data_IF_178644098287
#
_entry.id   IF_178644098287
#
_cell.length_a   1.000
_cell.length_b   1.000
_cell.length_c   1.000
_cell.angle_alpha   90.00
_cell.angle_beta   90.00
_cell.angle_gamma   90.00
#
_symmetry.space_group_name_H-M   'P 1'
#
loop_
_entity.id
_entity.type
_entity.pdbx_description
1 polymer ?
#
# COMPACT_ATOMS: atom_id res chain seq x y z
N UNK A 1 14.86 -18.45 31.38
CA UNK A 1 14.71 -19.24 29.88
C UNK A 1 14.07 -20.48 30.13
N UNK A 2 13.14 -20.12 30.89
CA UNK A 2 11.85 -21.49 31.20
C UNK A 2 10.39 -21.76 30.09
N UNK A 3 10.45 -20.90 29.02
CA UNK A 3 8.90 -20.96 28.21
C UNK A 3 8.87 -22.37 27.49
N UNK A 4 9.96 -23.08 27.60
CA UNK A 4 9.29 -24.08 26.63
C UNK A 4 10.04 -25.79 27.12
N UNK A 5 9.51 -26.27 28.13
CA UNK A 5 9.34 -27.61 28.71
C UNK A 5 8.70 -28.83 27.97
N UNK A 6 8.01 -28.06 26.77
CA UNK A 6 7.21 -29.60 26.26
C UNK A 6 7.95 -29.17 24.30
N UNK A 7 9.23 -28.23 24.24
CA UNK A 7 9.43 -27.99 22.82
C UNK A 7 10.10 -29.31 22.14
N UNK A 8 9.19 -30.02 21.32
CA UNK A 8 9.64 -31.32 20.18
C UNK A 8 9.79 -30.79 19.65
N UNK A 9 10.93 -31.10 18.71
CA UNK A 9 12.14 -30.58 17.48
C UNK A 9 11.91 -31.78 16.67
N UNK A 10 11.02 -31.49 15.41
CA UNK A 10 11.22 -32.46 14.33
C UNK A 10 11.71 -31.99 13.18
N UNK A 11 12.21 -32.94 11.98
CA UNK A 11 12.76 -32.75 10.83
C UNK A 11 11.99 -33.44 9.94
N UNK A 12 11.78 -32.93 8.60
CA UNK A 12 10.49 -33.11 7.72
C UNK A 12 11.69 -32.89 6.48
N UNK A 13 12.06 -34.21 5.68
CA UNK A 13 12.65 -33.87 4.00
C UNK A 13 11.35 -33.91 3.24
N UNK A 14 11.80 -32.59 2.50
CA UNK A 14 10.88 -32.22 1.59
C UNK A 14 10.98 -32.70 0.21
N UNK A 15 9.84 -33.33 -0.63
CA UNK A 15 10.28 -33.52 -2.05
C UNK A 15 10.62 -32.52 -2.77
N UNK A 16 10.27 -30.83 -2.83
CA UNK A 16 11.42 -30.21 -3.72
C UNK A 16 12.51 -29.03 -2.70
N UNK A 17 13.09 -28.11 -3.18
CA UNK A 17 14.04 -27.43 -2.70
C UNK A 17 13.94 -26.83 -1.29
N UNK A 18 12.68 -26.26 -1.34
CA UNK A 18 12.55 -26.07 -0.20
C UNK A 18 10.38 -25.69 -0.26
N UNK A 19 9.72 -24.99 1.11
CA UNK A 19 8.30 -25.28 1.17
C UNK A 19 7.45 -24.37 0.15
N UNK A 20 7.70 -23.40 -0.35
CA UNK A 20 7.72 -22.23 -1.06
C UNK A 20 7.30 -23.20 -2.12
N UNK A 21 8.67 -23.60 -3.17
CA UNK A 21 8.35 -24.31 -4.24
C UNK A 21 7.36 -25.86 -3.82
N UNK A 22 7.36 -26.83 -2.67
CA UNK A 22 6.41 -27.90 -2.50
C UNK A 22 4.71 -27.15 -2.37
N UNK A 23 4.85 -26.04 -1.45
CA UNK A 23 3.14 -25.41 -1.75
C UNK A 23 2.25 -25.16 -2.81
N UNK A 24 3.82 -24.88 -3.83
CA UNK A 24 3.31 -24.49 -5.16
C UNK A 24 2.82 -26.02 -6.25
N UNK A 25 3.51 -26.77 -6.24
CA UNK A 25 3.90 -27.83 -7.30
C UNK A 25 2.83 -29.02 -6.41
N UNK A 26 2.17 -29.08 -5.47
CA UNK A 26 1.22 -30.02 -4.89
C UNK A 26 0.10 -29.77 -4.22
N UNK A 27 -0.60 -30.23 -3.88
CA UNK A 27 -1.47 -29.95 -3.32
C UNK A 27 -1.36 -29.91 -1.52
N UNK A 28 -2.38 -29.04 -0.96
CA UNK A 28 -2.43 -29.08 0.21
C UNK A 28 -2.33 -30.26 1.11
N UNK A 29 -3.02 -31.04 0.79
CA UNK A 29 -3.06 -32.40 1.51
C UNK A 29 -1.23 -32.90 1.73
N UNK A 30 -0.21 -32.48 0.76
CA UNK A 30 1.26 -33.06 0.98
C UNK A 30 1.36 -32.79 2.73
N UNK A 31 1.38 -31.23 3.44
CA UNK A 31 1.43 -31.04 4.05
C UNK A 31 1.37 -31.33 5.20
N UNK A 32 0.36 -32.03 5.04
CA UNK A 32 -0.05 -33.25 6.56
C UNK A 32 0.15 -34.34 6.54
N UNK A 33 0.48 -35.01 5.10
CA UNK A 33 1.64 -36.10 5.41
C UNK A 33 2.95 -36.48 5.99
N UNK A 34 3.51 -34.96 5.26
CA UNK A 34 4.80 -34.42 5.81
C UNK A 34 5.20 -34.43 7.05
N UNK A 35 3.90 -33.94 7.99
CA UNK A 35 3.62 -33.42 9.00
C UNK A 35 3.70 -35.12 9.76
N UNK A 36 3.08 -35.71 9.27
CA UNK A 36 2.57 -36.91 9.56
C UNK A 36 4.03 -38.45 9.68
N UNK A 37 4.78 -37.90 8.82
CA UNK A 37 5.96 -38.44 8.33
C UNK A 37 7.68 -37.64 8.87
N UNK A 38 7.30 -36.94 9.86
CA UNK A 38 8.18 -36.23 10.63
C UNK A 38 9.00 -37.03 11.45
N UNK A 39 10.09 -37.09 11.03
CA UNK A 39 11.60 -37.64 11.88
C UNK A 39 11.86 -36.66 13.27
N UNK A 40 11.37 -37.59 14.41
CA UNK A 40 12.05 -36.99 15.68
C UNK A 40 13.00 -36.72 15.91
N UNK A 41 13.90 -35.37 16.35
CA UNK A 41 15.09 -34.82 16.71
C UNK A 41 15.71 -35.55 18.38
N UNK A 42 15.78 -36.04 19.23
CA UNK A 42 16.18 -36.39 20.09
C UNK A 42 16.90 -35.67 20.47
N UNK A 43 16.66 -34.48 21.78
CA UNK A 43 17.37 -33.76 22.78
C UNK A 43 17.00 -34.21 24.14
N UNK A 44 17.88 -35.10 24.81
CA UNK A 44 17.58 -35.29 25.98
C UNK A 44 17.60 -34.39 26.98
N UNK A 45 16.33 -34.09 28.08
CA UNK A 45 16.66 -33.00 29.47
C UNK A 45 15.92 -33.80 30.56
N UNK A 46 16.29 -33.84 31.76
CA UNK A 46 16.28 -34.41 32.97
C UNK A 46 15.24 -33.80 33.48
N UNK A 47 13.80 -34.39 34.43
CA UNK A 47 12.90 -33.73 34.86
C UNK A 47 13.25 -33.34 36.44
N UNK A 48 12.61 -32.42 36.53
CA UNK A 48 12.56 -31.36 38.02
C UNK A 48 10.94 -31.40 37.93
N UNK A 49 10.19 -31.70 38.96
CA UNK A 49 8.93 -31.27 39.17
C UNK A 49 9.03 -29.97 40.52
N UNK A 50 8.13 -29.06 40.24
CA UNK A 50 7.77 -27.96 41.16
C UNK A 50 6.23 -27.66 40.96
N UNK A 51 5.28 -27.70 42.35
CA UNK A 51 3.72 -26.97 42.19
C UNK A 51 3.31 -25.80 41.87
N UNK A 52 2.24 -25.60 41.48
CA UNK A 52 1.35 -24.54 40.86
C UNK A 52 0.49 -24.03 42.21
N UNK A 53 0.63 -22.94 42.62
CA UNK A 53 -0.47 -22.36 43.36
C UNK A 53 -1.21 -21.23 42.63
N UNK A 54 -2.64 -21.51 42.58
CA UNK A 54 -3.33 -20.14 41.39
C UNK A 54 -3.89 -18.93 42.38
N UNK A 55 -4.18 -17.48 42.13
CA UNK A 55 -4.67 -16.85 42.13
C UNK A 55 -5.36 -15.78 41.32
N UNK A 56 -6.86 -16.34 40.92
CA UNK A 56 -7.70 -15.11 40.34
C UNK A 56 -8.10 -13.96 41.09
N UNK A 57 -8.36 -13.07 40.38
CA UNK A 57 -9.18 -11.84 41.00
C UNK A 57 -9.54 -10.76 40.29
N UNK A 58 -11.12 -10.58 39.66
CA UNK A 58 -12.02 -9.58 38.89
C UNK A 58 -12.32 -8.21 39.56
N UNK A 59 -12.50 -7.36 38.28
CA UNK A 59 -13.50 -6.57 38.77
C UNK A 59 -13.66 -5.62 37.48
N UNK A 60 -15.28 -5.77 37.29
CA UNK A 60 -16.20 -5.46 36.19
C UNK A 60 -16.76 -3.69 36.70
N UNK A 61 -16.94 -3.05 35.42
CA UNK A 61 -18.02 -2.40 35.19
C UNK A 61 -17.60 -0.58 34.94
N UNK A 62 -18.16 0.15 33.83
CA UNK A 62 -19.43 -0.01 32.89
C UNK A 62 -19.14 1.70 32.08
N UNK A 63 -19.61 1.07 30.83
CA UNK A 63 -20.20 1.85 29.99
C UNK A 63 -20.33 1.56 28.60
N UNK A 64 -20.96 0.95 28.12
CA UNK A 64 -21.61 0.76 26.35
C UNK A 64 -20.65 1.23 25.30
N UNK A 65 -20.05 0.54 24.64
CA UNK A 65 -20.33 0.18 23.01
C UNK A 65 -20.67 -0.98 22.28
N UNK A 66 -21.45 -0.73 21.22
CA UNK A 66 -22.22 -1.77 20.29
C UNK A 66 -20.87 -3.10 20.64
N UNK A 67 -21.78 -3.81 20.73
CA UNK A 67 -20.49 -5.30 20.82
C UNK A 67 -19.67 -5.34 19.58
N UNK A 68 -18.22 -4.85 20.10
CA UNK A 68 -17.35 -5.67 19.31
C UNK A 68 -17.85 -7.37 18.74
N UNK A 69 -17.00 -7.58 17.86
CA UNK A 69 -17.88 -8.56 17.07
C UNK A 69 -16.97 -9.63 17.26
N UNK A 70 -17.11 -10.66 18.11
CA UNK A 70 -16.59 -11.77 18.54
C UNK A 70 -15.60 -12.76 18.04
N UNK A 71 -15.73 -12.70 16.85
CA UNK A 71 -15.03 -13.51 16.00
C UNK A 71 -14.62 -12.61 14.18
N UNK A 72 -13.45 -12.97 13.87
CA UNK A 72 -13.36 -12.45 12.39
C UNK A 72 -14.03 -12.34 11.79
N UNK A 73 -14.79 -13.34 11.57
CA UNK A 73 -15.24 -13.95 10.06
C UNK A 73 -17.10 -12.67 10.34
N UNK A 74 -17.30 -12.64 11.81
CA UNK A 74 -18.17 -11.77 12.27
C UNK A 74 -18.06 -10.20 11.76
N UNK A 75 -16.94 -9.49 11.77
CA UNK A 75 -15.98 -8.55 11.51
C UNK A 75 -16.36 -8.24 10.04
N UNK A 76 -15.60 -9.38 9.31
CA UNK A 76 -15.88 -9.47 8.18
C UNK A 76 -17.27 -9.18 7.15
N UNK A 77 -18.25 -9.91 7.76
CA UNK A 77 -19.63 -10.69 7.19
C UNK A 77 -20.32 -8.45 7.84
N UNK A 78 -19.82 -7.44 8.51
CA UNK A 78 -20.31 -6.09 8.62
C UNK A 78 -20.79 -5.38 7.21
N UNK A 79 -21.70 -5.03 7.01
CA UNK A 79 -21.98 -4.11 5.64
C UNK A 79 -21.49 -2.78 5.79
N UNK A 80 -20.67 -2.56 6.80
CA UNK A 80 -19.98 -0.85 6.89
C UNK A 80 -18.31 -1.36 6.86
N UNK A 81 -18.07 -2.57 6.42
CA UNK A 81 -16.80 -3.33 6.76
C UNK A 81 -15.74 -2.39 6.72
N UNK A 82 -15.27 -1.65 4.88
CA UNK A 82 -14.53 -0.59 4.89
C UNK A 82 -14.05 0.73 6.40
N UNK A 83 -15.48 1.04 6.56
CA UNK A 83 -15.16 1.88 7.80
C UNK A 83 -14.79 1.54 8.67
N UNK A 84 -15.25 0.26 9.04
CA UNK A 84 -14.46 -0.60 10.46
C UNK A 84 -13.71 -0.81 10.50
N UNK A 85 -12.77 -1.29 9.33
CA UNK A 85 -11.94 -1.29 9.10
C UNK A 85 -10.78 -0.03 9.49
N UNK A 86 -11.14 0.86 8.69
CA UNK A 86 -10.12 2.05 8.39
C UNK A 86 -9.99 2.59 10.00
N UNK A 87 -11.28 2.87 11.16
CA UNK A 87 -11.43 3.27 12.64
C UNK A 87 -10.64 2.00 13.18
N UNK A 88 -10.18 0.71 12.78
CA UNK A 88 -9.35 -0.22 13.18
C UNK A 88 -8.37 0.06 12.83
N UNK A 89 -8.08 0.37 11.76
CA UNK A 89 -6.29 0.85 11.00
C UNK A 89 -6.13 1.98 12.22
N UNK A 90 -6.83 2.84 12.57
CA UNK A 90 -7.12 4.15 13.32
C UNK A 90 -6.52 3.91 14.60
N UNK A 91 -7.20 2.60 15.29
CA UNK A 91 -7.12 2.18 16.74
C UNK A 91 -5.58 1.73 16.65
N UNK A 92 -5.01 0.95 15.47
CA UNK A 92 -3.59 0.51 15.28
C UNK A 92 -2.64 1.42 15.30
N UNK A 93 -3.00 2.80 15.10
CA UNK A 93 -1.91 3.73 15.31
C UNK A 93 -1.68 4.76 14.01
N UNK A 94 -2.24 4.25 13.04
CA UNK A 94 -2.10 5.37 12.00
C UNK A 94 -3.21 6.42 11.82
N UNK A 95 -2.51 7.17 11.77
CA UNK A 95 -3.73 8.61 12.56
C UNK A 95 -3.59 9.48 11.29
N UNK A 96 -5.29 9.94 10.96
CA UNK A 96 -5.76 10.92 9.49
C UNK A 96 -5.37 10.19 8.14
N UNK A 97 -5.64 10.41 6.87
CA UNK A 97 -5.18 10.50 6.12
C UNK A 97 -6.34 9.11 5.34
N UNK A 98 -7.38 9.34 5.86
CA UNK A 98 -8.35 7.88 5.98
C UNK A 98 -8.33 7.22 4.97
N UNK A 99 -8.85 7.78 3.44
CA UNK A 99 -8.78 7.19 2.48
C UNK A 99 -7.50 6.59 1.73
N UNK A 100 -6.18 7.64 1.98
CA UNK A 100 -4.10 6.73 1.68
C UNK A 100 -4.17 5.86 2.50
N UNK A 101 -4.92 5.91 4.06
CA UNK A 101 -4.13 4.42 4.54
C UNK A 101 -5.04 3.43 4.44
N UNK A 102 -6.10 3.40 3.93
CA UNK A 102 -6.76 2.47 3.22
C UNK A 102 -6.83 1.82 2.07
N UNK A 103 -6.44 3.07 0.84
CA UNK A 103 -5.70 2.50 -0.24
C UNK A 103 -4.32 1.64 -0.39
N UNK A 104 -4.05 2.07 0.51
CA UNK A 104 -2.51 1.94 1.04
C UNK A 104 -2.38 -0.16 1.61
N UNK A 105 -3.57 0.37 2.68
CA UNK A 105 -4.36 -0.93 2.68
C UNK A 105 -4.25 -2.13 2.17
N UNK A 106 -5.66 -1.97 1.01
CA UNK A 106 -6.17 -2.34 -0.01
C UNK A 106 -4.75 -3.18 -1.73
N UNK A 107 -4.22 -2.12 -1.60
CA UNK A 107 -2.39 -2.71 -2.34
C UNK A 107 -2.49 -3.65 -2.00
N UNK A 108 -1.87 -3.36 -0.54
CA UNK A 108 -1.03 -4.18 0.25
C UNK A 108 -1.83 -5.86 0.55
N UNK A 109 -2.37 -5.73 0.88
CA UNK A 109 -3.41 -7.15 0.86
C UNK A 109 -3.69 -8.00 -0.02
N UNK A 110 -3.57 -7.27 -1.56
CA UNK A 110 -3.49 -8.13 -2.76
C UNK A 110 -2.47 -8.91 -2.94
N UNK A 111 -1.21 -8.97 -2.45
CA UNK A 111 -0.35 -10.28 -2.64
C UNK A 111 -0.76 -11.24 -2.69
N UNK A 112 -1.78 -11.59 -2.10
CA UNK A 112 -2.54 -13.23 -2.32
C UNK A 112 -3.33 -13.09 -3.70
N UNK A 113 -3.62 -12.07 -4.78
CA UNK A 113 -4.40 -12.41 -6.02
C UNK A 113 -3.24 -12.50 -6.92
N UNK A 114 -3.84 -13.40 -8.16
CA UNK A 114 -3.20 -13.43 -9.19
C UNK A 114 -2.53 -11.76 -9.95
N UNK A 115 -3.08 -10.90 -9.99
CA UNK A 115 -2.18 -9.75 -10.53
C UNK A 115 -2.25 -9.06 -9.07
N UNK A 116 -1.51 -8.97 -8.23
CA UNK A 116 -0.83 -7.86 -7.39
C UNK A 116 -0.70 -6.43 -7.37
N UNK A 117 -1.11 -5.43 -6.86
CA UNK A 117 -0.76 -4.47 -6.70
C UNK A 117 -0.12 -3.58 -6.15
N UNK A 118 0.77 -2.21 -7.07
CA UNK A 118 2.07 -1.47 -6.29
C UNK A 118 1.38 -0.48 -6.16
N UNK A 119 2.32 0.07 -5.14
CA UNK A 119 1.96 1.43 -4.03
C UNK A 119 3.28 2.87 -4.39
N UNK A 120 3.26 3.51 -4.80
CA UNK A 120 4.28 4.50 -4.63
C UNK A 120 3.61 5.96 -4.01
N UNK A 121 4.12 6.00 -2.25
CA UNK A 121 4.04 7.56 -1.16
C UNK A 121 4.99 8.39 -2.08
N UNK A 122 4.43 9.75 -2.28
CA UNK A 122 5.27 10.74 -2.81
C UNK A 122 4.87 11.82 -1.76
N UNK A 123 6.28 12.29 -1.58
CA UNK A 123 6.04 13.71 -0.56
C UNK A 123 7.56 14.58 0.03
N UNK A 124 7.10 15.42 0.66
CA UNK A 124 9.03 16.14 0.89
C UNK A 124 9.43 15.22 1.90
N UNK A 125 10.91 15.69 2.18
CA UNK A 125 11.98 14.73 3.47
C UNK A 125 11.27 14.95 4.50
N UNK A 126 10.93 13.75 5.25
CA UNK A 126 10.37 13.91 6.46
C UNK A 126 8.65 14.18 7.09
N UNK A 127 7.92 14.43 5.80
CA UNK A 127 6.65 14.72 5.92
C UNK A 127 6.06 12.84 5.95
N UNK A 128 6.77 12.06 6.41
CA UNK A 128 6.14 10.83 7.42
C UNK A 128 5.77 9.42 6.15
N UNK A 129 6.38 9.49 5.09
CA UNK A 129 6.23 8.59 3.87
C UNK A 129 6.50 7.09 4.02
N UNK A 130 8.09 6.94 5.02
CA UNK A 130 8.11 5.53 4.96
C UNK A 130 7.09 5.47 6.62
N UNK A 131 7.00 5.96 7.43
CA UNK A 131 6.37 5.49 8.79
C UNK A 131 4.51 5.46 8.31
N UNK A 132 4.03 6.24 7.30
CA UNK A 132 2.82 5.86 6.71
C UNK A 132 2.80 3.58 6.06
N UNK A 133 3.91 3.99 5.09
CA UNK A 133 4.76 2.65 4.83
C UNK A 133 4.99 1.25 5.38
N UNK A 134 5.65 1.82 6.82
CA UNK A 134 5.89 0.76 7.46
C UNK A 134 4.78 0.27 8.65
N UNK A 135 3.96 1.40 8.71
CA UNK A 135 2.93 1.09 9.39
C UNK A 135 1.64 -0.12 8.89
N UNK A 136 1.50 0.20 7.68
CA UNK A 136 0.72 -0.47 6.70
C UNK A 136 1.48 -1.49 6.79
N UNK A 137 2.85 -2.10 6.53
CA UNK A 137 3.08 -3.14 6.60
C UNK A 137 3.29 -4.01 7.72
N UNK A 138 3.35 -3.56 9.21
CA UNK A 138 3.08 -3.75 10.30
C UNK A 138 1.78 -4.23 10.39
N UNK A 139 0.73 -4.16 9.84
CA UNK A 139 -0.58 -4.74 9.89
C UNK A 139 -1.03 -6.21 8.28
N UNK A 140 -0.10 -6.17 8.45
CA UNK A 140 0.38 -7.35 7.50
C UNK A 140 0.61 -8.86 8.05
N UNK A 141 0.70 -10.36 7.86
CA UNK A 141 0.94 -11.01 8.38
C UNK A 141 2.81 -11.40 8.16
N UNK A 142 3.34 -10.77 9.52
CA UNK A 142 5.17 -10.47 9.02
C UNK A 142 5.66 -11.88 8.08
N UNK A 143 5.44 -12.89 8.68
CA UNK A 143 6.15 -13.86 7.67
C UNK A 143 6.18 -13.73 6.07
N UNK A 144 5.35 -12.66 5.26
CA UNK A 144 5.02 -12.53 4.42
C UNK A 144 5.41 -10.86 4.17
N UNK A 145 5.98 -10.30 4.55
CA UNK A 145 6.68 -8.86 4.44
C UNK A 145 8.47 -8.96 4.47
N UNK A 146 8.79 -8.91 3.13
CA UNK A 146 9.89 -8.42 3.16
C UNK A 146 10.64 -7.21 3.01
N UNK A 147 11.18 -6.52 3.77
CA UNK A 147 11.68 -5.18 4.17
C UNK A 147 12.58 -4.24 3.57
N UNK A 148 12.66 -4.04 2.62
CA UNK A 148 14.62 -3.62 1.80
C UNK A 148 14.58 -2.28 1.49
N UNK A 149 15.92 -1.52 2.32
CA UNK A 149 16.42 -0.13 2.09
C UNK A 149 17.23 0.36 1.18
N UNK A 150 17.53 -1.32 0.45
CA UNK A 150 18.26 -1.25 -0.86
C UNK A 150 18.14 -2.53 -1.38
N UNK A 151 18.03 -2.63 -2.75
CA UNK A 151 17.51 -3.60 -3.79
C UNK A 151 18.88 -3.99 -4.80
N UNK A 152 19.47 -4.54 -5.40
CA UNK A 152 20.23 -4.85 -6.22
C UNK A 152 19.99 -5.39 -7.32
N UNK A 153 20.32 -5.39 -8.85
CA UNK A 153 19.65 -5.81 -9.59
C UNK A 153 19.73 -6.98 -9.90
N UNK A 154 21.18 -7.43 -9.21
CA UNK A 154 22.17 -9.13 -9.41
C UNK A 154 20.57 -9.49 -8.01
N UNK A 155 20.70 -9.03 -7.27
CA UNK A 155 19.77 -9.88 -6.05
C UNK A 155 18.58 -10.06 -6.44
N UNK A 156 17.91 -9.60 -7.73
CA UNK A 156 16.50 -9.81 -7.91
C UNK A 156 16.43 -10.92 -9.15
N UNK A 157 17.17 -10.61 -9.68
CA UNK A 157 17.57 -12.52 -10.52
C UNK A 157 18.05 -13.04 -9.87
N UNK A 158 18.72 -13.33 -8.72
CA UNK A 158 19.11 -14.32 -7.74
C UNK A 158 18.40 -14.78 -7.11
N UNK A 159 16.85 -14.80 -6.66
CA UNK A 159 15.82 -15.31 -5.78
C UNK A 159 15.83 -16.63 -6.15
N UNK A 160 14.87 -16.96 -5.50
CA UNK A 160 14.19 -18.74 -5.74
C UNK A 160 13.17 -18.64 -6.71
N UNK A 161 12.64 -19.74 -7.57
CA UNK A 161 11.97 -19.84 -8.72
C UNK A 161 10.39 -18.89 -7.97
N UNK A 162 10.00 -19.15 -6.08
CA UNK A 162 9.15 -19.02 -6.04
C UNK A 162 9.08 -18.15 -4.48
N UNK A 163 10.47 -17.55 -3.70
CA UNK A 163 10.88 -16.72 -3.13
C UNK A 163 9.59 -15.51 -2.84
N UNK A 164 9.62 -14.81 -4.13
CA UNK A 164 8.45 -14.02 -3.62
C UNK A 164 7.25 -14.00 -4.52
N UNK A 165 6.97 -15.62 -4.02
CA UNK A 165 5.05 -15.71 -4.42
C UNK A 165 4.56 -15.42 -3.14
N UNK A 166 3.41 -14.80 -2.88
CA UNK A 166 2.53 -14.14 -2.23
C UNK A 166 3.18 -13.43 -1.03
N UNK A 167 4.16 -12.70 -1.29
CA UNK A 167 4.99 -11.82 -0.69
C UNK A 167 4.38 -10.34 -0.55
N UNK A 168 4.87 -9.51 0.43
CA UNK A 168 5.06 -8.20 -0.03
C UNK A 168 6.22 -7.38 0.41
N UNK A 169 6.79 -6.49 -0.97
CA UNK A 169 7.39 -5.76 -0.32
C UNK A 169 7.70 -4.46 -0.50
N UNK A 170 8.57 -4.10 0.82
CA UNK A 170 8.03 -2.81 1.11
C UNK A 170 9.99 -2.29 0.77
N UNK A 171 10.00 -1.27 -0.31
CA UNK A 171 11.21 -0.32 -0.33
C UNK A 171 11.24 0.76 0.22
N UNK A 172 11.61 1.32 1.21
CA UNK A 172 11.68 2.36 2.03
C UNK A 172 11.96 3.83 1.46
N UNK A 173 12.73 3.36 0.68
CA UNK A 173 13.54 4.70 -0.23
C UNK A 173 13.73 4.09 -1.94
N UNK A 174 12.92 4.44 -2.69
CA UNK A 174 13.08 4.30 -4.56
C UNK A 174 14.25 4.44 -4.47
N UNK A 175 14.70 6.62 -3.85
CA UNK A 175 15.37 7.40 -4.91
C UNK A 175 16.97 6.60 -4.60
N UNK A 176 17.00 6.34 -3.45
CA UNK A 176 18.38 5.05 -3.12
C UNK A 176 18.67 4.10 -4.05
N UNK A 177 18.04 3.73 -5.37
CA UNK A 177 17.82 2.52 -5.81
C UNK A 177 18.77 2.97 -7.21
N UNK A 178 20.06 2.00 -7.83
CA UNK A 178 20.21 2.23 -9.26
C UNK A 178 19.54 1.97 -9.99
N UNK A 179 19.46 2.70 -11.51
CA UNK A 179 18.80 2.59 -12.54
C UNK A 179 18.30 0.92 -12.96
N UNK A 180 19.71 0.57 -12.73
CA UNK A 180 19.33 -1.19 -13.36
C UNK A 180 18.60 -2.04 -12.81
N UNK A 181 18.60 -1.15 -11.14
CA UNK A 181 17.58 -2.44 -10.10
C UNK A 181 16.22 -1.86 -10.15
N UNK A 182 16.03 -0.88 -10.88
CA UNK A 182 14.90 -0.22 -10.98
C UNK A 182 14.39 -0.65 -12.32
N UNK A 183 14.84 -0.62 -13.10
CA UNK A 183 14.84 -1.37 -14.40
C UNK A 183 13.99 -3.26 -14.33
N UNK A 184 14.90 -4.12 -13.64
CA UNK A 184 14.52 -4.87 -13.25
C UNK A 184 13.28 -5.10 -12.57
N UNK A 185 13.31 -3.82 -11.34
CA UNK A 185 11.94 -3.86 -10.69
C UNK A 185 10.36 -3.60 -11.33
N UNK A 186 10.81 -2.72 -12.44
CA UNK A 186 9.58 -2.39 -13.99
C UNK A 186 8.92 -3.63 -14.73
N UNK A 187 10.40 -4.33 -15.15
CA UNK A 187 9.95 -5.77 -15.48
C UNK A 187 9.00 -6.31 -14.90
N UNK A 188 9.48 -6.47 -13.36
CA UNK A 188 9.20 -7.78 -12.76
C UNK A 188 7.41 -7.74 -11.79
N UNK A 189 7.01 -5.92 -11.82
CA UNK A 189 5.99 -5.27 -12.08
C UNK A 189 4.95 -5.89 -13.42
N UNK A 190 5.84 -5.90 -14.07
CA UNK A 190 4.93 -5.74 -15.67
C UNK A 190 4.54 -7.10 -15.42
N UNK A 191 5.55 -8.05 -15.05
CA UNK A 191 5.53 -9.55 -16.63
C UNK A 191 5.30 -10.91 -15.25
N UNK A 192 5.42 -10.15 -13.84
CA UNK A 192 5.69 -11.17 -12.56
C UNK A 192 6.90 -12.26 -12.78
N UNK A 193 7.51 -12.21 -13.65
CA UNK A 193 8.41 -13.07 -13.69
C UNK A 193 9.71 -12.54 -14.40
N UNK A 194 10.98 -12.72 -14.08
CA UNK A 194 11.99 -12.37 -14.54
C UNK A 194 12.95 -13.54 -14.91
N UNK A 195 13.44 -13.43 -16.23
CA UNK A 195 14.53 -14.41 -16.57
C UNK A 195 15.64 -14.00 -17.17
N UNK A 196 16.86 -14.71 -16.72
CA UNK A 196 18.42 -14.45 -16.80
C UNK A 196 18.85 -15.87 -17.55
N UNK A 197 19.47 -15.67 -18.58
CA UNK A 197 20.68 -16.39 -18.65
C UNK A 197 22.22 -16.59 -17.88
N UNK A 198 21.90 -17.96 -17.54
CA UNK A 198 23.31 -17.67 -16.15
C UNK A 198 24.57 -18.86 -16.28
N UNK A 199 25.99 -18.84 -16.45
CA UNK A 199 26.52 -19.72 -16.29
C UNK A 199 26.84 -20.52 -15.05
N UNK A 200 26.31 -21.70 -14.99
CA UNK A 200 26.37 -23.11 -13.90
C UNK A 200 27.49 -23.90 -14.43
N UNK A 201 28.71 -23.87 -12.93
CA UNK A 201 29.49 -25.07 -13.65
C UNK A 201 28.71 -26.40 -12.83
N UNK A 202 28.89 -27.68 -13.95
CA UNK A 202 28.29 -28.74 -13.76
C UNK A 202 29.55 -29.09 -12.55
N UNK A 203 28.70 -30.59 -12.03
CA UNK A 203 29.77 -31.06 -10.80
C UNK A 203 30.92 -32.09 -11.59
N UNK A 204 31.65 -30.91 -12.73
CA UNK A 204 32.61 -32.07 -13.71
C UNK A 204 33.46 -30.73 -13.89
N UNK A 205 33.44 -29.15 -12.98
CA UNK A 205 33.51 -27.66 -13.81
C UNK A 205 33.58 -27.33 -14.39
N UNK A 206 32.46 -27.91 -15.69
CA UNK A 206 32.49 -27.24 -16.96
C UNK A 206 31.59 -26.34 -16.65
N UNK A 207 31.59 -25.41 -17.74
CA UNK A 207 30.37 -24.00 -17.73
C UNK A 207 29.26 -24.61 -18.37
N UNK A 208 27.77 -24.52 -18.05
CA UNK A 208 26.92 -24.62 -19.01
C UNK A 208 26.21 -23.27 -18.96
N UNK A 209 25.18 -23.44 -19.60
CA UNK A 209 24.16 -22.50 -19.64
C UNK A 209 23.12 -23.12 -19.01
N UNK A 210 22.48 -22.01 -18.14
CA UNK A 210 21.23 -22.14 -17.18
C UNK A 210 20.35 -21.01 -17.55
N UNK A 211 19.08 -21.21 -17.64
CA UNK A 211 17.98 -20.03 -17.20
C UNK A 211 17.55 -20.14 -16.05
N UNK A 212 17.95 -19.20 -15.13
CA UNK A 212 17.27 -18.74 -13.91
C UNK A 212 15.89 -18.00 -13.73
N UNK A 213 14.67 -18.27 -13.65
CA UNK A 213 13.26 -18.37 -13.58
C UNK A 213 13.31 -17.71 -12.23
N UNK A 214 12.64 -16.70 -12.20
CA UNK A 214 12.02 -15.89 -10.79
C UNK A 214 10.60 -15.34 -10.61
N UNK A 215 9.90 -16.33 -10.51
CA UNK A 215 8.67 -15.82 -10.56
C UNK A 215 7.88 -15.21 -9.35
N UNK A 216 7.38 -14.10 -9.59
CA UNK A 216 6.86 -12.75 -8.42
C UNK A 216 5.24 -13.01 -8.82
N UNK A 217 4.68 -12.91 -7.44
CA UNK A 217 3.38 -12.54 -6.79
C UNK A 217 3.35 -11.95 -5.85
N UNK A 218 3.98 -10.13 -6.07
CA UNK A 218 3.96 -9.93 -4.60
C UNK A 218 3.35 -8.28 -4.59
N UNK A 219 2.72 -7.55 -3.81
CA UNK A 219 2.33 -6.25 -3.59
C UNK A 219 3.30 -5.76 -3.10
N UNK A 220 3.82 -4.18 -3.54
CA UNK A 220 4.45 -3.36 -3.15
C UNK A 220 4.42 -2.25 -2.83
N UNK A 221 4.80 -1.39 -1.75
CA UNK A 221 4.71 -0.20 -1.51
C UNK A 221 6.51 0.45 -1.44
N UNK A 222 6.20 1.64 -1.89
CA UNK A 222 7.59 2.50 -1.78
C UNK A 222 7.40 3.83 -1.94
N UNK A 223 8.24 4.52 -1.51
CA UNK A 223 8.58 5.75 -1.03
C UNK A 223 9.27 6.32 -2.17
N UNK A 224 8.97 7.90 -2.14
CA UNK A 224 9.81 8.54 -3.36
C UNK A 224 9.71 10.08 -2.64
N UNK A 225 10.66 10.69 -3.00
CA UNK A 225 10.62 12.60 -2.79
C UNK A 225 10.75 12.80 -4.29
N UNK A 226 10.88 12.20 -5.46
CA UNK A 226 10.85 12.61 -7.20
C UNK A 226 9.84 12.29 -7.39
N UNK A 227 8.94 12.94 -7.61
CA UNK A 227 7.48 12.29 -8.69
C UNK A 227 8.07 12.30 -10.07
N UNK A 228 8.31 13.03 -10.56
CA UNK A 228 8.43 13.41 -12.02
C UNK A 228 9.49 11.97 -12.41
N UNK A 229 10.99 11.95 -11.80
CA UNK A 229 11.99 11.19 -12.12
C UNK A 229 11.64 10.03 -12.55
N UNK A 230 10.38 9.07 -12.29
CA UNK A 230 10.15 7.82 -11.94
C UNK A 230 8.52 7.80 -12.73
N UNK A 231 8.43 8.34 -14.24
CA UNK A 231 6.99 8.41 -14.87
C UNK A 231 6.79 6.94 -14.82
N UNK A 232 7.86 6.02 -15.52
CA UNK A 232 7.55 4.95 -15.76
C UNK A 232 6.97 3.85 -14.88
N UNK A 233 7.50 3.90 -13.64
CA UNK A 233 7.47 3.44 -12.26
C UNK A 233 5.96 3.72 -12.32
N UNK A 234 6.02 4.91 -11.98
CA UNK A 234 4.28 6.01 -11.51
C UNK A 234 3.42 5.63 -12.31
N UNK A 235 3.34 5.04 -13.30
CA UNK A 235 2.26 4.87 -14.21
C UNK A 235 1.51 3.15 -14.42
N UNK A 236 2.70 2.53 -13.66
CA UNK A 236 2.88 0.98 -13.11
C UNK A 236 2.36 0.93 -11.67
N UNK A 237 2.00 1.76 -10.73
CA UNK A 237 1.66 1.90 -9.66
C UNK A 237 0.69 2.93 -9.30
N UNK A 238 0.12 2.50 -7.89
CA UNK A 238 -1.20 3.39 -7.43
C UNK A 238 0.02 4.52 -6.77
N UNK A 239 -0.54 5.72 -7.14
CA UNK A 239 0.44 7.39 -6.32
C UNK A 239 -0.45 7.55 -5.86
N UNK A 240 0.23 8.10 -4.37
CA UNK A 240 -0.65 8.38 -3.03
C UNK A 240 0.37 9.80 -2.40
N UNK A 241 -0.14 11.12 -2.28
CA UNK A 241 0.66 11.96 -2.10
C UNK A 241 0.11 11.90 -0.29
N UNK A 242 1.53 12.29 0.52
CA UNK A 242 1.16 12.40 2.08
C UNK A 242 0.33 13.87 2.18
N UNK A 243 -0.40 13.66 2.82
CA UNK A 243 -0.74 14.99 3.08
C UNK A 243 -0.30 15.78 4.46
N UNK A 244 0.50 16.90 3.88
CA UNK A 244 1.49 18.05 4.56
C UNK A 244 0.74 19.25 5.48
N UNK A 245 -0.29 19.25 5.19
CA UNK A 245 -1.70 20.17 5.54
C UNK A 245 -1.14 20.35 7.38
N UNK A 246 -1.51 21.58 7.91
CA UNK A 246 -1.18 21.88 9.55
C UNK A 246 -2.24 21.50 10.42
N UNK A 247 -3.47 20.84 9.43
CA UNK A 247 -4.00 20.48 9.95
C UNK A 247 -4.21 18.69 10.09
N UNK A 248 -3.53 18.00 9.66
CA UNK A 248 -3.23 16.97 9.61
C UNK A 248 -2.07 16.26 11.07
N UNK A 249 -1.02 17.83 10.48
CA UNK A 249 0.35 17.75 11.33
C UNK A 249 -0.24 17.31 12.78
N UNK A 250 -1.32 18.04 13.37
CA UNK A 250 -1.81 19.01 14.13
C UNK A 250 -2.34 17.44 15.07
N UNK A 251 -3.29 16.94 14.58
CA UNK A 251 -3.75 15.45 14.43
C UNK A 251 -3.09 14.26 15.17
N UNK A 252 -2.05 14.74 14.15
CA UNK A 252 -0.38 13.23 14.55
C UNK A 252 0.26 14.13 15.60
N UNK A 253 0.59 15.66 16.22
CA UNK A 253 1.06 15.63 17.02
C UNK A 253 0.32 15.40 18.36
N UNK A 254 -1.42 15.67 18.41
CA UNK A 254 -1.81 14.95 19.33
C UNK A 254 -2.34 13.92 19.82
N UNK A 255 -2.02 12.95 19.04
CA UNK A 255 -2.17 11.78 19.25
C UNK A 255 -0.57 11.10 19.74
N UNK A 256 0.83 11.82 19.30
CA UNK A 256 1.56 11.41 19.92
C UNK A 256 1.90 12.11 21.26
N UNK A 257 1.21 12.94 21.52
CA UNK A 257 1.09 13.72 23.08
C UNK A 257 0.45 12.71 23.68
N UNK A 258 -0.98 12.69 23.14
CA UNK A 258 -1.79 11.46 24.29
C UNK A 258 -0.32 10.30 24.29
N UNK A 259 -0.25 9.56 23.49
CA UNK A 259 0.57 8.41 23.50
C UNK A 259 1.95 8.59 24.70
N UNK A 260 2.62 9.55 24.71
CA UNK A 260 3.79 10.25 25.44
C UNK A 260 3.07 10.56 26.99
N UNK A 261 2.07 11.15 26.87
CA UNK A 261 1.13 11.14 28.33
C UNK A 261 0.60 9.76 28.86
N UNK A 262 0.52 8.75 28.21
CA UNK A 262 0.26 7.49 28.87
C UNK A 262 -1.58 7.35 28.34
N UNK A 263 -2.03 8.25 27.90
CA UNK A 263 -3.22 8.22 28.15
C UNK A 263 -3.85 7.32 26.85
N UNK A 264 -3.30 6.76 26.03
CA UNK A 264 -3.54 5.75 25.05
C UNK A 264 -2.83 4.27 25.12
N UNK A 265 -3.59 3.22 25.80
CA UNK A 265 -2.84 2.03 25.74
C UNK A 265 -2.22 1.33 24.87
N UNK A 266 -1.05 1.58 24.68
CA UNK A 266 -0.35 0.38 23.45
C UNK A 266 -0.89 -1.13 23.59
N UNK A 267 -1.70 -1.79 24.50
CA UNK A 267 -1.88 -2.84 24.53
C UNK A 267 -3.10 -2.83 23.23
N UNK A 268 -4.01 -1.79 23.64
CA UNK A 268 -4.83 -1.96 22.32
C UNK A 268 -4.49 -1.44 20.68
N UNK A 269 -3.54 -0.50 21.00
CA UNK A 269 -2.75 -0.81 19.47
C UNK A 269 -2.16 -2.24 19.08
N UNK A 270 -1.46 -2.43 19.94
CA UNK A 270 -1.01 -3.95 19.33
C UNK A 270 -2.32 -5.07 19.35
N UNK A 271 -2.82 -5.20 20.17
CA UNK A 271 -4.40 -5.83 19.99
C UNK A 271 -4.78 -5.49 18.58
N UNK A 272 -5.03 -4.48 17.99
CA UNK A 272 -5.97 -4.29 16.50
C UNK A 272 -5.01 -4.48 15.66
N UNK A 273 -3.45 -4.50 16.10
CA UNK A 273 -2.78 -4.84 14.42
C UNK A 273 -2.93 -6.40 14.41
N UNK A 274 -3.05 -7.22 15.86
CA UNK A 274 -3.22 -8.36 16.02
C UNK A 274 -4.05 -9.09 15.31
N UNK A 275 -5.04 -8.49 15.21
CA UNK A 275 -6.76 -8.66 15.10
C UNK A 275 -6.93 -8.39 13.58
N UNK A 276 -6.29 -7.37 12.63
CA UNK A 276 -5.85 -6.74 11.60
C UNK A 276 -4.98 -8.30 10.58
N UNK A 277 -3.76 -8.90 10.89
CA UNK A 277 -3.07 -9.59 10.63
C UNK A 277 -3.74 -11.31 10.81
N UNK A 278 -4.62 -11.28 11.77
CA UNK A 278 -5.55 -12.48 11.48
C UNK A 278 -6.65 -12.22 10.78
N UNK A 279 -7.05 -11.19 10.63
CA UNK A 279 -7.88 -10.87 9.24
C UNK A 279 -7.62 -10.84 8.05
N UNK A 280 -6.16 -10.78 7.61
CA UNK A 280 -5.77 -11.00 6.27
C UNK A 280 -5.43 -12.42 6.37
N UNK A 281 -4.95 -13.38 7.06
CA UNK A 281 -5.07 -14.43 7.28
C UNK A 281 -6.23 -15.29 6.75
N UNK A 282 -7.68 -14.57 7.02
CA UNK A 282 -8.87 -15.41 6.74
C UNK A 282 -9.23 -15.03 5.13
N UNK A 283 -8.68 -13.88 4.82
CA UNK A 283 -8.85 -13.63 3.21
C UNK A 283 -8.19 -14.78 2.35
N UNK A 284 -9.26 -14.90 0.88
CA UNK A 284 -9.32 -15.90 0.26
C UNK A 284 -9.21 -15.39 -1.24
N UNK A 285 -8.19 -15.72 -2.28
CA UNK A 285 -8.17 -15.11 -3.22
C UNK A 285 -9.48 -15.86 -4.35
N UNK A 286 -10.32 -14.63 -4.60
CA UNK A 286 -11.33 -15.00 -5.66
C UNK A 286 -11.51 -14.40 -6.85
N UNK A 287 -11.88 -15.10 -8.12
CA UNK A 287 -12.04 -13.97 -9.00
C UNK A 287 -13.07 -13.17 -9.24
N UNK A 288 -13.17 -12.25 -9.91
CA UNK A 288 -14.52 -11.25 -9.82
C UNK A 288 -15.17 -10.60 -11.29
N UNK A 289 -16.15 -11.14 -10.67
CA UNK A 289 -17.27 -10.35 -12.31
C UNK A 289 -17.85 -8.71 -11.66
N UNK A 290 -17.45 -8.34 -12.82
CA UNK A 290 -17.88 -6.79 -12.67
C UNK A 290 -18.84 -6.82 -13.47
N UNK A 291 -20.40 -6.52 -13.02
CA UNK A 291 -21.70 -6.45 -13.88
C UNK A 291 -21.49 -4.57 -14.57
N UNK A 292 -20.86 -4.08 -13.65
CA UNK A 292 -21.47 -2.60 -13.96
C UNK A 292 -19.23 -1.97 -15.03
N UNK A 293 -19.13 -2.69 -15.45
CA UNK A 293 -17.64 -2.29 -15.77
C UNK A 293 -17.69 -1.74 -17.04
N UNK A 294 -18.64 -1.79 -18.16
CA UNK A 294 -18.76 -1.02 -19.28
C UNK A 294 -19.55 0.62 -19.50
N UNK A 295 -20.19 0.45 -17.82
CA UNK A 295 -20.71 2.00 -17.10
C UNK A 295 -19.52 2.78 -16.81
N UNK A 296 -18.78 1.92 -16.33
CA UNK A 296 -17.35 2.76 -15.41
C UNK A 296 -16.73 3.58 -16.35
N UNK A 297 -17.01 4.20 -17.21
CA UNK A 297 -16.03 4.85 -18.21
C UNK A 297 -15.18 6.27 -18.05
N UNK A 298 -14.32 6.51 -18.01
CA UNK A 298 -12.90 7.95 -17.87
C UNK A 298 -13.74 8.83 -18.66
N UNK A 299 -13.91 10.25 -18.42
CA UNK A 299 -14.15 10.70 -19.60
C UNK A 299 -12.53 11.14 -20.35
N UNK A 300 -13.26 11.72 -21.57
CA UNK A 300 -12.08 11.67 -22.49
C UNK A 300 -10.86 12.19 -22.61
N UNK A 301 -11.07 13.52 -21.46
CA UNK A 301 -10.19 14.63 -21.42
C UNK A 301 -9.01 13.96 -20.54
N UNK A 302 -9.02 12.86 -19.80
CA UNK A 302 -8.12 12.07 -19.01
C UNK A 302 -7.11 11.68 -19.98
N UNK A 303 -5.65 12.12 -19.25
CA UNK A 303 -4.33 11.44 -20.18
C UNK A 303 -4.16 10.11 -19.15
N UNK A 304 -3.95 9.04 -20.24
CA UNK A 304 -2.98 7.86 -19.51
C UNK A 304 -4.62 7.02 -19.23
N UNK A 305 -6.17 7.44 -20.42
CA UNK A 305 -6.76 6.61 -20.09
C UNK A 305 -6.98 5.15 -19.65
N UNK A 306 -6.03 4.28 -20.59
CA UNK A 306 -6.26 2.87 -20.53
C UNK A 306 -5.22 2.60 -19.08
N UNK A 307 -4.55 2.58 -18.67
CA UNK A 307 -3.71 2.53 -17.42
C UNK A 307 -4.34 2.77 -16.11
N UNK A 308 -5.20 4.45 -16.18
CA UNK A 308 -6.20 4.73 -15.46
C UNK A 308 -7.07 3.43 -14.92
N UNK A 309 -8.24 3.02 -16.03
CA UNK A 309 -9.02 2.22 -16.37
C UNK A 309 -9.03 0.85 -15.68
N UNK A 310 -7.92 0.40 -15.75
CA UNK A 310 -7.21 -0.31 -15.33
C UNK A 310 -6.80 -0.94 -14.02
N UNK A 311 -6.60 0.43 -13.46
CA UNK A 311 -6.42 0.61 -12.10
C UNK A 311 -7.75 1.01 -11.05
N UNK A 312 -8.42 1.50 -11.71
CA UNK A 312 -10.06 1.87 -11.27
C UNK A 312 -10.96 0.31 -11.08
N UNK A 313 -10.51 -0.49 -12.23
CA UNK A 313 -11.05 -1.77 -11.67
C UNK A 313 -10.57 -2.47 -11.17
N UNK A 314 -8.95 -2.71 -10.95
CA UNK A 314 -8.56 -3.47 -10.22
C UNK A 314 -8.55 -3.26 -8.25
N UNK A 315 -8.75 -1.65 -8.18
CA UNK A 315 -8.92 -1.16 -6.55
C UNK A 315 -10.61 -1.56 -6.18
N UNK A 316 -11.27 -2.13 -7.46
CA UNK A 316 -13.07 -1.84 -7.14
C UNK A 316 -12.97 -3.55 -6.87
N UNK A 317 -12.39 -4.24 -7.97
CA UNK A 317 -11.98 -5.57 -7.68
C UNK A 317 -11.63 -5.99 -6.39
N UNK A 318 -10.41 -5.89 -5.77
CA UNK A 318 -9.75 -5.66 -4.36
C UNK A 318 -10.95 -5.51 -3.40
N UNK A 319 -11.75 -4.44 -3.33
CA UNK A 319 -12.83 -3.74 -2.59
C UNK A 319 -14.10 -5.14 -2.79
N UNK A 320 -14.40 -5.96 -3.80
CA UNK A 320 -15.12 -7.11 -3.76
C UNK A 320 -14.46 -8.03 -2.93
N UNK A 321 -13.34 -8.46 -3.21
CA UNK A 321 -12.63 -9.33 -2.78
C UNK A 321 -12.38 -9.16 -0.95
N UNK A 322 -11.96 -8.10 -0.79
CA UNK A 322 -12.07 -7.77 0.94
C UNK A 322 -13.60 -7.86 1.62
N UNK A 323 -14.43 -7.43 0.60
CA UNK A 323 -15.69 -7.93 0.82
C UNK A 323 -16.66 -9.34 1.08
N UNK A 324 -15.77 -10.13 0.15
CA UNK A 324 -15.90 -11.76 0.16
C UNK A 324 -16.95 -12.52 1.18
N UNK A 325 -17.02 -12.21 2.07
CA UNK A 325 -18.14 -12.25 3.06
C UNK A 325 -19.78 -11.90 3.29
N UNK A 326 -19.71 -11.13 2.00
CA UNK A 326 -20.67 -10.39 2.00
C UNK A 326 -21.32 -10.17 0.78
N UNK A 327 -20.70 -10.51 -0.38
CA UNK A 327 -21.08 -10.82 -1.60
C UNK A 327 -21.79 -12.14 -2.37
N UNK A 328 -22.76 -11.83 -3.37
CA UNK A 328 -22.95 -12.86 -4.12
C UNK A 328 -21.82 -13.94 -4.49
N UNK A 329 -22.16 -14.81 -4.85
CA UNK A 329 -21.01 -15.72 -5.80
C UNK A 329 -22.19 -16.03 -6.88
N UNK A 330 -21.23 -16.24 -8.46
CA UNK A 330 -22.12 -17.12 -9.70
C UNK A 330 -22.07 -18.61 -9.13
N UNK A 331 -22.72 -19.17 -10.10
CA UNK A 331 -22.93 -20.88 -9.93
C UNK A 331 -21.53 -21.36 -10.11
N UNK A 332 -20.51 -20.99 -10.78
CA UNK A 332 -19.13 -20.92 -10.98
C UNK A 332 -18.02 -20.08 -9.63
N UNK A 333 -18.50 -20.15 -8.75
CA UNK A 333 -17.90 -19.36 -7.38
C UNK A 333 -17.08 -18.31 -7.68
N UNK A 334 -17.81 -17.33 -8.50
CA UNK A 334 -17.01 -16.32 -8.78
C UNK A 334 -17.64 -14.80 -7.85
N UNK A 335 -16.78 -14.03 -6.98
CA UNK A 335 -17.97 -13.04 -6.59
C UNK A 335 -18.14 -12.21 -7.66
N UNK A 336 -19.35 -11.29 -7.05
CA UNK A 336 -20.09 -10.38 -8.00
C UNK A 336 -19.92 -9.25 -7.19
N UNK A 337 -19.08 -8.31 -7.50
CA UNK A 337 -19.14 -6.58 -7.78
C UNK A 337 -20.14 -6.14 -7.16
N UNK A 338 -20.71 -5.62 -6.08
CA UNK A 338 -22.18 -4.09 -5.90
C UNK A 338 -21.65 -2.97 -6.29
N UNK A 339 -22.80 -2.07 -6.24
CA UNK A 339 -22.17 -0.72 -6.68
C UNK A 339 -21.72 -0.15 -5.25
N UNK A 340 -22.19 -0.10 -4.05
CA UNK A 340 -21.21 -0.14 -3.09
C UNK A 340 -19.60 -0.25 -3.37
N UNK A 341 -19.28 -1.02 -3.72
CA UNK A 341 -17.83 -1.25 -4.06
C UNK A 341 -17.40 -0.38 -5.34
N UNK A 342 -18.01 0.19 -5.97
CA UNK A 342 -17.85 1.05 -7.15
C UNK A 342 -17.09 2.46 -6.55
N UNK A 343 -19.14 2.83 -5.83
CA UNK A 343 -18.62 3.78 -5.08
C UNK A 343 -17.76 4.44 -3.61
N UNK A 344 -17.43 2.75 -3.15
CA UNK A 344 -16.19 2.77 -2.53
C UNK A 344 -14.97 2.62 -3.01
N UNK A 345 -14.50 2.18 -4.08
CA UNK A 345 -13.43 2.32 -4.73
C UNK A 345 -13.33 3.63 -5.26
N UNK A 346 -14.11 4.19 -5.75
CA UNK A 346 -14.16 5.61 -6.35
C UNK A 346 -13.47 6.46 -5.36
N UNK A 347 -14.30 6.68 -4.37
CA UNK A 347 -14.06 7.49 -3.31
C UNK A 347 -12.83 7.21 -2.75
N UNK A 348 -11.93 6.11 -2.65
CA UNK A 348 -10.67 5.82 -2.03
C UNK A 348 -9.66 6.15 -3.39
N UNK A 349 -9.98 5.59 -4.50
CA UNK A 349 -9.16 6.22 -5.09
C UNK A 349 -8.89 7.75 -5.86
N UNK A 350 -10.02 8.55 -5.50
CA UNK A 350 -10.45 9.16 -6.26
C UNK A 350 -9.07 10.78 -6.05
N UNK A 351 -8.45 10.87 -5.27
CA UNK A 351 -6.94 11.72 -5.11
C UNK A 351 -6.16 11.32 -5.98
N UNK A 352 -5.45 9.62 -5.83
CA UNK A 352 -4.37 8.84 -6.82
C UNK A 352 -5.23 9.30 -7.89
N UNK A 353 -6.50 9.42 -8.81
CA UNK A 353 -6.57 9.74 -9.70
C UNK A 353 -6.30 11.02 -10.52
N UNK A 354 -6.63 11.75 -9.54
CA UNK A 354 -6.23 13.95 -9.78
C UNK A 354 -4.24 13.58 -10.09
N UNK A 355 -3.84 13.01 -8.92
CA UNK A 355 -2.24 13.14 -8.80
C UNK A 355 -1.70 12.06 -10.42
N UNK A 356 -2.53 11.24 -10.56
CA UNK A 356 -2.01 10.85 -12.44
C UNK A 356 -2.64 11.85 -13.48
N UNK A 357 -3.60 12.86 -13.45
CA UNK A 357 -4.19 13.00 -13.99
C UNK A 357 -3.38 14.49 -14.36
N UNK A 358 -2.72 15.19 -13.07
CA UNK A 358 -2.14 16.60 -12.84
C UNK A 358 -0.27 15.74 -13.38
N UNK A 359 -0.14 16.69 -14.05
CA UNK A 359 1.31 17.16 -14.64
C UNK A 359 2.31 17.68 -12.81
N UNK A 360 2.24 17.73 -12.21
CA UNK A 360 2.76 18.22 -10.91
C UNK A 360 2.68 17.15 -10.06
N UNK A 361 3.68 17.03 -9.37
CA UNK A 361 3.72 15.78 -8.49
C UNK A 361 2.89 16.75 -6.93
N UNK A 362 2.90 15.81 -5.95
CA UNK A 362 1.88 16.13 -4.75
C UNK A 362 2.59 17.41 -3.77
N UNK A 363 3.71 17.42 -4.09
CA UNK A 363 4.30 18.36 -2.95
C UNK A 363 4.62 19.44 -3.77
N UNK A 364 5.03 19.83 -5.23
CA UNK A 364 4.87 20.63 -5.91
C UNK A 364 3.54 21.01 -6.40
N UNK A 365 2.35 20.77 -6.02
CA UNK A 365 1.27 20.96 -6.21
C UNK A 365 0.64 21.70 -4.57
N UNK A 366 1.07 20.96 -3.56
CA UNK A 366 1.19 21.96 -2.38
C UNK A 366 1.44 23.46 -2.21
N UNK A 367 2.77 22.99 -2.92
CA UNK A 367 3.60 24.21 -2.88
C UNK A 367 2.98 25.71 -3.62
N UNK A 368 2.52 25.11 -5.26
CA UNK A 368 1.92 26.22 -5.97
C UNK A 368 0.79 26.47 -4.98
N UNK A 369 -0.04 25.67 -4.78
CA UNK A 369 -0.73 26.36 -3.78
C UNK A 369 -1.08 27.32 -2.90
N UNK A 370 -0.16 27.42 -1.87
CA UNK A 370 0.33 27.74 -0.74
C UNK A 370 0.26 29.12 -1.47
N UNK A 371 1.42 29.28 -2.53
CA UNK A 371 2.12 30.56 -3.24
C UNK A 371 0.67 31.36 -3.61
N UNK A 372 0.02 30.79 -4.63
CA UNK A 372 -1.43 31.32 -4.94
C UNK A 372 -2.59 31.77 -3.89
N UNK A 373 -2.17 30.65 -2.54
CA UNK A 373 -3.25 31.51 -1.57
C UNK A 373 -2.69 33.13 -1.24
N UNK A 374 -1.72 32.96 -1.17
CA UNK A 374 -0.95 34.66 -0.41
C UNK A 374 -0.44 35.47 -1.68
N UNK A 375 -0.31 35.26 -2.92
CA UNK A 375 0.70 36.18 -4.08
C UNK A 375 -0.29 36.07 -5.16
N UNK A 376 -1.40 35.73 -5.25
CA UNK A 376 -2.68 35.88 -6.65
C UNK A 376 -2.51 36.80 -7.21
N UNK A 377 -2.16 37.56 -8.61
CA UNK A 377 -2.20 38.28 -9.26
C UNK A 377 -0.77 39.60 -8.78
N UNK A 378 -0.01 39.24 -7.53
CA UNK A 378 1.14 39.87 -7.18
C UNK A 378 2.63 39.47 -7.58
N UNK A 379 4.06 40.27 -7.59
CA UNK A 379 4.92 39.43 -7.48
C UNK A 379 5.09 39.34 -6.24
N UNK A 380 6.29 38.60 -6.48
CA UNK A 380 6.60 38.10 -4.69
C UNK A 380 8.69 37.69 -5.60
N UNK A 381 9.35 37.78 -3.89
CA UNK A 381 10.66 37.62 -4.31
C UNK A 381 10.99 36.44 -3.83
N UNK A 382 12.03 35.40 -3.58
CA UNK A 382 12.40 34.38 -2.50
C UNK A 382 12.34 34.47 -1.37
N UNK A 383 12.22 35.75 -0.67
CA UNK A 383 12.61 35.63 0.99
C UNK A 383 10.96 36.05 1.46
N UNK A 384 10.35 36.59 0.24
CA UNK A 384 8.64 36.90 1.04
C UNK A 384 8.27 34.95 0.42
N UNK A 385 8.29 34.29 -0.20
CA UNK A 385 8.34 32.97 -0.50
C UNK A 385 8.66 31.69 0.96
N UNK A 386 9.83 32.27 1.17
CA UNK A 386 10.56 31.60 2.30
C UNK A 386 10.01 31.84 3.47
N UNK A 387 9.43 33.35 3.99
CA UNK A 387 8.66 33.94 4.84
C UNK A 387 7.58 33.04 5.06
N UNK A 388 6.67 32.74 4.33
CA UNK A 388 5.45 32.39 4.15
C UNK A 388 4.90 31.14 4.17
N UNK A 389 6.01 30.36 3.19
CA UNK A 389 5.95 28.81 3.26
C UNK A 389 6.72 28.20 4.04
N UNK A 390 7.86 28.81 4.66
CA UNK A 390 8.94 28.42 5.61
C UNK A 390 9.86 27.11 5.48
N UNK A 391 9.82 27.11 3.78
CA UNK A 391 10.58 26.44 3.66
C UNK A 391 12.08 27.06 3.46
N UNK A 392 13.33 26.16 3.33
CA UNK A 392 14.86 26.35 3.50
C UNK A 392 15.03 26.93 2.13
N UNK A 393 15.96 27.54 1.99
CA UNK A 393 16.37 27.80 0.42
C UNK A 393 16.61 27.05 -0.83
N UNK A 394 17.25 26.05 -0.12
CA UNK A 394 17.68 24.62 -1.33
C UNK A 394 16.36 24.10 -1.37
N UNK A 395 15.45 23.63 -1.07
CA UNK A 395 13.97 23.48 -1.36
C UNK A 395 13.50 24.10 -1.95
N UNK A 396 12.66 25.53 -1.62
CA UNK A 396 12.39 26.45 -2.16
C UNK A 396 12.79 26.76 -3.72
N UNK A 397 14.24 26.43 -3.64
CA UNK A 397 14.76 26.99 -4.86
C UNK A 397 14.47 25.93 -6.02
N UNK A 398 14.47 24.39 -5.95
CA UNK A 398 13.97 23.39 -6.68
C UNK A 398 12.50 23.62 -7.03
N UNK A 399 12.05 23.66 -6.23
CA UNK A 399 10.23 23.95 -6.35
C UNK A 399 9.87 25.55 -7.02
N UNK A 400 10.71 26.29 -7.07
CA UNK A 400 10.72 27.89 -7.95
C UNK A 400 11.44 27.32 -9.47
N UNK A 401 12.43 26.67 -9.42
CA UNK A 401 12.54 26.18 -10.58
C UNK A 401 11.94 25.53 -10.84
N UNK A 402 11.51 24.18 -10.69
CA UNK A 402 10.35 23.27 -11.12
C UNK A 402 8.91 24.06 -11.87
N UNK A 403 8.40 25.03 -10.58
CA UNK A 403 7.17 25.84 -11.54
C UNK A 403 7.59 26.60 -12.56
N UNK A 404 8.76 27.24 -12.65
CA UNK A 404 9.09 28.16 -13.70
C UNK A 404 9.43 27.05 -14.98
N UNK A 405 9.75 26.18 -15.14
CA UNK A 405 10.00 25.03 -16.24
C UNK A 405 9.07 24.66 -16.77
N UNK A 406 7.83 24.37 -15.94
CA UNK A 406 6.91 23.89 -16.16
C UNK A 406 5.54 25.25 -16.48
N UNK A 407 6.54 26.23 -16.60
CA UNK A 407 5.54 27.48 -16.74
C UNK A 407 4.09 28.09 -15.81
N UNK A 408 4.62 27.69 -14.87
CA UNK A 408 3.08 28.18 -14.09
C UNK A 408 3.92 29.11 -12.84
N UNK A 409 5.15 29.55 -13.03
CA UNK A 409 5.68 31.01 -12.75
C UNK A 409 6.19 31.56 -13.70
N UNK A 410 6.29 32.45 -14.23
CA UNK A 410 7.07 33.74 -14.69
C UNK A 410 8.17 34.51 -13.52
N UNK A 411 9.35 34.09 -14.17
CA UNK A 411 10.63 35.15 -13.73
C UNK A 411 11.20 36.15 -14.01
N UNK A 412 11.59 37.08 -13.56
CA UNK A 412 12.06 38.34 -13.57
C UNK A 412 13.15 38.73 -12.87
N UNK A 413 13.87 39.65 -13.57
CA UNK A 413 15.39 39.97 -13.10
C UNK A 413 16.57 39.23 -13.23
N UNK A 414 17.73 39.51 -13.65
CA UNK A 414 18.79 39.24 -13.52
C UNK A 414 19.52 38.99 -12.30
N UNK A 415 20.56 37.54 -11.99
CA UNK A 415 21.46 37.15 -11.27
C UNK A 415 22.20 38.11 -10.73
N UNK A 416 22.63 39.17 -10.82
CA UNK A 416 22.96 40.24 -10.08
C UNK A 416 22.35 41.43 -8.72
N UNK A 417 20.96 40.89 -9.40
CA UNK A 417 19.48 41.91 -8.74
C UNK A 417 18.47 40.96 -7.92
N UNK A 418 18.95 39.40 -8.06
CA UNK A 418 18.04 38.86 -7.91
C UNK A 418 16.59 38.70 -8.26
N UNK A 419 15.79 37.41 -8.18
CA UNK A 419 14.97 37.32 -9.02
C UNK A 419 13.09 37.17 -8.36
N UNK A 420 12.23 38.00 -9.06
CA UNK A 420 11.07 38.19 -8.92
C UNK A 420 10.17 36.96 -9.80
N UNK A 421 9.12 37.00 -8.80
CA UNK A 421 8.53 35.33 -9.48
C UNK A 421 6.72 36.38 -9.64
N UNK A 422 6.00 35.63 -10.71
CA UNK A 422 4.63 36.25 -10.91
C UNK A 422 3.77 34.26 -11.24
N UNK A 423 3.06 33.96 -10.74
CA UNK A 423 1.96 33.31 -11.04
C UNK A 423 1.26 33.58 -12.37
N UNK A 424 2.35 32.80 -13.28
CA UNK A 424 1.98 33.44 -14.71
C UNK A 424 0.69 32.41 -15.51
N UNK A 425 0.75 30.95 -14.91
CA UNK A 425 -0.52 30.36 -15.27
C UNK A 425 -1.26 29.82 -14.41
N UNK A 426 -2.59 29.68 -14.54
CA UNK A 426 -2.93 29.01 -12.99
C UNK A 426 -4.03 28.26 -13.80
N UNK A 427 -3.59 26.77 -13.23
CA UNK A 427 -4.38 25.86 -13.96
C UNK A 427 -5.76 25.26 -13.10
N UNK A 428 -6.56 24.77 -14.03
CA UNK A 428 -8.09 24.47 -13.46
C UNK A 428 -8.07 22.80 -13.06
N UNK A 429 -7.20 23.26 -11.74
CA UNK A 429 -7.17 21.71 -11.26
C UNK A 429 -8.49 21.45 -10.68
N UNK A 430 -9.03 22.43 -9.89
CA UNK A 430 -10.32 22.72 -9.24
C UNK A 430 -11.50 22.64 -10.07
N UNK A 431 -11.64 22.70 -10.86
CA UNK A 431 -12.63 22.54 -12.39
C UNK A 431 -12.42 20.93 -12.45
N UNK A 432 -11.61 20.41 -13.47
CA UNK A 432 -10.86 18.70 -13.82
C UNK A 432 -11.61 18.51 -12.02
N UNK A 433 -11.37 18.55 -11.43
CA UNK A 433 -11.65 17.49 -9.73
C UNK A 433 -13.23 17.74 -9.87
N UNK A 434 -14.20 18.47 -9.99
CA UNK A 434 -15.54 18.92 -9.87
C UNK A 434 -16.03 18.07 -10.80
N UNK A 435 -15.63 17.89 -12.22
CA UNK A 435 -16.15 17.89 -13.26
C UNK A 435 -15.76 15.95 -13.16
N UNK A 436 -14.73 15.81 -12.93
CA UNK A 436 -14.69 13.91 -12.68
C UNK A 436 -15.57 13.58 -11.45
N UNK A 437 -15.22 14.51 -10.21
CA UNK A 437 -16.65 14.13 -9.15
C UNK A 437 -18.04 13.97 -9.87
N UNK A 438 -18.22 14.95 -10.55
CA UNK A 438 -19.99 15.18 -11.18
C UNK A 438 -19.80 13.63 -12.20
N UNK A 439 -18.94 13.54 -12.91
CA UNK A 439 -19.22 12.48 -13.81
C UNK A 439 -19.40 11.14 -12.83
N UNK A 440 -18.56 10.76 -12.15
CA UNK A 440 -18.54 9.18 -11.34
C UNK A 440 -20.12 9.67 -10.74
N UNK A 441 -20.13 10.39 -10.28
CA UNK A 441 -21.95 10.65 -9.27
C UNK A 441 -22.88 10.37 -10.23
N UNK A 442 -22.97 11.05 -11.66
CA UNK A 442 -23.80 10.50 -12.55
C UNK A 442 -23.68 9.17 -13.19
N UNK A 443 -22.68 8.43 -12.88
CA UNK A 443 -22.78 7.05 -12.80
C UNK A 443 -23.20 6.46 -11.83
N UNK A 444 -23.07 6.54 -11.16
CA UNK A 444 -23.51 5.73 -9.81
C UNK A 444 -25.13 6.02 -9.68
N UNK A 445 -25.63 7.16 -9.81
CA UNK A 445 -27.10 7.31 -9.57
C UNK A 445 -27.82 6.88 -10.92
N UNK A 446 -27.03 6.72 -12.00
CA UNK A 446 -27.68 6.32 -13.03
C UNK A 446 -27.92 4.45 -12.48
N UNK A 447 -26.79 3.63 -11.88
CA UNK A 447 -26.73 2.65 -12.32
C UNK A 447 -27.95 2.39 -10.61
N UNK A 448 -27.45 2.91 -10.18
CA UNK A 448 -28.48 2.78 -8.53
C UNK A 448 -29.98 3.22 -9.16
N UNK A 449 -30.26 4.22 -10.15
CA UNK A 449 -31.71 3.84 -10.41
C UNK A 449 -32.46 2.76 -11.22
N UNK A 450 -31.28 2.45 -12.00
CA UNK A 450 -31.40 1.09 -12.50
C UNK A 450 -31.72 -0.40 -11.70
N UNK A 451 -30.93 -0.29 -10.55
CA UNK A 451 -31.36 -1.44 -10.30
C UNK A 451 -32.81 -1.39 -9.04
N UNK A 452 -32.53 -0.01 -8.82
CA UNK A 452 -34.24 -0.18 -8.03
C UNK A 452 -35.27 -0.22 -8.95
N UNK A 453 -35.39 0.26 -10.19
CA UNK A 453 -36.30 0.09 -10.86
C UNK A 453 -36.09 -1.42 -11.28
N UNK A 454 -35.87 -2.32 -11.16
CA UNK A 454 -35.88 -3.64 -11.43
C UNK A 454 -35.76 -4.82 -10.46
#
# INVERSE_FOLDING_TARGET
MNEFENLKITSVELPNNDVNETLQLHDESIFKDLLENRKDIFLSTEKIKVTVEKSAESAQSAREPRAEPKTIIEFLEQKSLLKSLNQLIEKAGIIGEENSRLLLFLITISYFNKSPLHGIVQGSSGSGKTHIISRIADLMPQEDVLRFTRITESSLYNWGEFDLFQKIIIIEDLDGLKEDALYALREFISNQVLRSSVTIKDKKGNNKSSHKIVKGQFSSLSATTKGETYEDNMNRSFIIAINESEEQTRKIIDYQNLKNAGMIDRNNEQKAISFIQRLVKNLKCYEVVNPYAMELQLPDKVKNKRRLNEMVQSIIKQITILNQYQRKQTSDGKLITEIEDLQQGIEILFESIILKIDELDGSLRQFLEKLKKRFDGREFNRFEAMEYTGFKKSQLQVYLNELVRLEYLKQKGFVNKGFTYKIGYSDDIGKVRQELKEHFKKIIDKLKSEASGS
#
